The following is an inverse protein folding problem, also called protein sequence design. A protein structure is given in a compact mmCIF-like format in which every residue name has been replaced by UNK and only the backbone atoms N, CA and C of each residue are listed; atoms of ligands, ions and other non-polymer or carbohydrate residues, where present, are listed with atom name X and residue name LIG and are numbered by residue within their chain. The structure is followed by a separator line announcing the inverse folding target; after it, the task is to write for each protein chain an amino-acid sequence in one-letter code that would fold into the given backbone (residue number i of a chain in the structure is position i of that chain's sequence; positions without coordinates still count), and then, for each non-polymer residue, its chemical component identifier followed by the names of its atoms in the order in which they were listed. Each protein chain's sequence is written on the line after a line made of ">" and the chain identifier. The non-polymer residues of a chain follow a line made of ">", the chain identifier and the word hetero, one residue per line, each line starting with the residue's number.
data_IF_265679000995
#
_entry.id   IF_265679000995
#
_cell.length_a   1.000
_cell.length_b   1.000
_cell.length_c   1.000
_cell.angle_alpha   90.00
_cell.angle_beta   90.00
_cell.angle_gamma   90.00
#
_symmetry.space_group_name_H-M   'P 1'
#
loop_
_entity.id
_entity.type
_entity.pdbx_description
1 polymer ?
#
# COMPACT_ATOMS: atom_id res chain seq x y z
N UNK A 1 6.49 -0.99 -4.88
CA UNK A 1 5.61 -2.27 -5.45
C UNK A 1 4.20 -1.76 -5.86
N UNK A 2 3.31 -2.96 -6.88
CA UNK A 2 2.58 -1.87 -7.39
C UNK A 2 2.02 -3.71 -7.82
N UNK A 3 0.38 -3.20 -7.77
CA UNK A 3 -0.63 -4.49 -7.66
C UNK A 3 -0.41 -4.96 -9.52
N UNK A 4 -0.90 -5.73 -9.95
CA UNK A 4 -1.19 -6.94 -10.71
C UNK A 4 -1.68 -6.59 -11.92
N UNK A 5 -2.47 -5.63 -11.92
CA UNK A 5 -3.47 -4.64 -12.66
C UNK A 5 -3.12 -4.71 -14.28
N UNK A 6 -3.66 -4.81 -15.66
CA UNK A 6 -3.07 -4.76 -17.01
C UNK A 6 -2.54 -3.79 -17.52
N UNK A 7 -3.59 -2.93 -16.64
CA UNK A 7 -2.31 -1.03 -16.97
C UNK A 7 -1.17 -1.33 -16.58
N UNK A 8 -0.78 -1.78 -15.37
CA UNK A 8 0.01 -1.76 -14.02
C UNK A 8 1.64 -2.63 -15.16
N UNK A 9 1.27 -4.06 -15.85
CA UNK A 9 2.34 -4.90 -16.11
C UNK A 9 2.82 -4.78 -17.51
N UNK A 10 1.92 -3.90 -18.33
CA UNK A 10 2.01 -3.40 -19.70
C UNK A 10 3.75 -3.20 -20.17
N UNK A 11 4.44 -3.63 -21.36
CA UNK A 11 5.63 -3.48 -21.58
C UNK A 11 6.01 -2.19 -21.56
N UNK A 12 5.58 -1.16 -22.29
CA UNK A 12 5.94 0.26 -21.70
C UNK A 12 5.96 0.51 -20.43
N UNK A 13 5.17 0.40 -19.38
CA UNK A 13 4.92 0.73 -18.20
C UNK A 13 6.18 0.02 -17.85
N UNK A 14 6.42 -1.15 -17.73
CA UNK A 14 8.13 -2.23 -17.52
C UNK A 14 8.66 -1.37 -17.43
N UNK A 15 9.12 -0.91 -19.47
CA UNK A 15 10.56 -0.85 -19.74
C UNK A 15 10.69 0.88 -18.77
N UNK A 16 9.70 1.57 -18.84
CA UNK A 16 9.57 2.42 -17.65
C UNK A 16 9.82 3.20 -16.38
N UNK A 17 9.06 1.58 -15.81
CA UNK A 17 9.93 1.21 -14.29
C UNK A 17 11.21 0.79 -14.18
N UNK A 18 11.64 -0.09 -14.68
CA UNK A 18 13.26 -0.22 -15.06
C UNK A 18 13.98 0.86 -15.35
N UNK A 19 14.00 1.30 -16.49
CA UNK A 19 14.87 2.90 -16.53
C UNK A 19 15.16 3.23 -15.45
N UNK A 20 13.82 3.67 -14.27
CA UNK A 20 13.87 4.67 -13.14
C UNK A 20 14.55 3.52 -11.91
N UNK A 21 13.99 2.67 -12.15
CA UNK A 21 14.02 2.07 -10.32
C UNK A 21 15.46 1.01 -10.34
N UNK A 22 15.84 0.27 -12.05
CA UNK A 22 16.39 -0.62 -11.78
C UNK A 22 15.18 -1.99 -11.85
N UNK A 23 15.98 -3.11 -11.95
CA UNK A 23 15.24 -4.20 -11.85
C UNK A 23 15.12 -4.86 -10.63
N UNK A 24 15.97 -4.67 -9.22
CA UNK A 24 15.84 -5.00 -8.49
C UNK A 24 14.89 -4.70 -7.36
N UNK A 25 14.39 -2.88 -8.20
CA UNK A 25 13.93 -2.16 -7.18
C UNK A 25 12.26 -2.20 -7.23
N UNK A 26 11.86 -2.93 -7.86
CA UNK A 26 10.48 -2.97 -8.23
C UNK A 26 10.13 -4.63 -8.03
N UNK A 27 9.10 -4.25 -7.58
CA UNK A 27 8.24 -5.50 -6.69
C UNK A 27 6.88 -5.75 -7.53
N UNK A 28 6.56 -6.36 -8.49
CA UNK A 28 5.69 -6.48 -8.91
C UNK A 28 5.59 -7.67 -9.83
N UNK A 29 4.50 -8.49 -10.43
CA UNK A 29 4.38 -9.37 -11.04
C UNK A 29 5.25 -9.43 -12.72
N UNK A 30 6.07 -10.55 -13.20
CA UNK A 30 7.28 -10.26 -13.87
C UNK A 30 8.26 -9.53 -14.14
N UNK A 31 8.61 -9.23 -12.80
CA UNK A 31 10.01 -8.59 -12.51
C UNK A 31 10.35 -9.50 -11.51
N UNK A 32 11.48 -9.70 -11.15
CA UNK A 32 12.52 -10.53 -10.90
C UNK A 32 12.07 -11.04 -9.15
N UNK A 33 11.69 -9.86 -8.49
CA UNK A 33 10.90 -10.10 -7.00
C UNK A 33 9.42 -9.76 -7.62
N UNK A 34 8.68 -10.59 -7.55
CA UNK A 34 7.42 -11.33 -8.02
C UNK A 34 6.66 -10.71 -6.82
N UNK A 35 5.22 -9.93 -7.10
CA UNK A 35 4.23 -10.08 -6.36
C UNK A 35 3.32 -11.66 -5.83
N UNK A 36 3.26 -12.32 -5.38
CA UNK A 36 2.00 -13.32 -5.15
C UNK A 36 0.55 -12.08 -5.73
N UNK A 37 0.10 -13.31 -6.18
CA UNK A 37 -1.43 -12.56 -7.11
C UNK A 37 -1.99 -12.43 -5.51
N UNK A 38 -3.51 -11.26 -6.20
CA UNK A 38 -4.28 -11.61 -5.09
C UNK A 38 -3.70 -11.04 -3.97
N UNK A 39 -3.07 -10.06 -3.17
CA UNK A 39 -2.58 -9.98 -2.43
C UNK A 39 -2.93 -8.71 -1.45
N UNK A 40 -4.06 -7.81 -1.57
CA UNK A 40 -3.59 -6.68 -0.90
C UNK A 40 -3.09 -6.83 0.58
N UNK A 41 -3.01 -7.66 1.54
CA UNK A 41 -2.47 -7.18 2.70
C UNK A 41 -1.12 -7.18 2.57
N UNK A 42 -0.80 -7.16 1.24
CA UNK A 42 1.09 -7.00 1.43
C UNK A 42 1.15 -5.86 0.78
N UNK A 43 0.32 -5.25 0.36
CA UNK A 43 0.05 -3.53 -0.54
C UNK A 43 0.33 -2.70 0.95
N UNK A 44 1.08 -1.64 0.88
CA UNK A 44 0.53 -0.66 1.82
C UNK A 44 -0.51 0.02 1.27
N UNK A 45 -0.55 0.90 0.51
CA UNK A 45 -1.57 1.52 0.01
C UNK A 45 -3.57 0.61 0.02
N UNK A 46 -2.82 -0.50 0.05
CA UNK A 46 -4.06 -1.14 0.23
C UNK A 46 -4.76 -1.64 1.63
N UNK A 47 -3.80 -2.23 2.11
CA UNK A 47 -3.94 -2.55 3.66
C UNK A 47 -4.19 -1.24 4.95
N UNK A 48 -3.45 0.19 4.40
CA UNK A 48 -3.22 0.65 5.00
C UNK A 48 -3.20 2.33 4.32
N UNK A 49 -3.22 3.11 3.56
CA UNK A 49 -3.23 4.03 3.32
C UNK A 49 -4.75 4.56 2.61
N UNK A 50 -5.76 3.63 1.83
CA UNK A 50 -6.73 3.66 1.37
C UNK A 50 -7.81 3.66 2.68
N UNK A 51 -7.63 3.12 3.75
CA UNK A 51 -8.05 2.78 4.76
C UNK A 51 -7.96 4.00 5.64
N UNK A 52 -6.87 4.71 5.81
CA UNK A 52 -6.67 5.80 6.52
C UNK A 52 -7.18 6.94 5.64
N UNK A 53 -6.98 7.42 4.62
CA UNK A 53 -7.73 8.54 3.84
C UNK A 53 -9.41 8.83 4.24
N UNK A 54 -9.99 7.24 3.44
CA UNK A 54 -11.44 7.16 3.78
C UNK A 54 -12.02 7.76 5.42
N UNK A 55 -10.92 7.20 6.62
CA UNK A 55 -11.61 7.14 7.83
C UNK A 55 -11.67 9.27 7.91
N UNK A 56 -10.40 9.19 7.43
CA UNK A 56 -10.15 11.44 7.98
C UNK A 56 -10.76 12.42 6.74
N UNK A 57 -10.79 11.78 5.45
CA UNK A 57 -11.36 12.66 4.40
C UNK A 57 -13.14 12.79 4.22
N UNK A 58 -13.38 11.41 4.79
CA UNK A 58 -14.60 11.42 4.99
C UNK A 58 -14.91 11.48 6.44
N UNK A 59 -14.98 11.84 7.45
CA UNK A 59 -14.78 11.93 8.52
C UNK A 59 -16.43 13.36 8.69
N UNK A 60 -16.55 14.08 7.91
CA UNK A 60 -17.65 15.19 7.80
C UNK A 60 -17.90 15.31 6.17
N UNK A 61 -18.75 16.09 6.02
CA UNK A 61 -19.35 16.47 5.14
C UNK A 61 -18.93 17.16 3.65
N UNK A 62 -18.78 17.08 2.80
CA UNK A 62 -17.63 16.96 1.73
C UNK A 62 -19.00 17.98 0.64
N UNK A 63 -18.74 19.07 0.44
CA UNK A 63 -19.63 19.96 -0.25
C UNK A 63 -19.15 19.85 -1.92
N UNK A 64 -17.76 19.68 -2.34
CA UNK A 64 -17.17 19.67 -3.77
C UNK A 64 -16.28 18.80 -3.95
N UNK A 65 -16.08 18.76 -5.19
CA UNK A 65 -14.81 18.16 -5.59
C UNK A 65 -13.57 18.72 -5.55
N UNK A 66 -13.22 20.19 -5.34
CA UNK A 66 -11.86 20.97 -4.97
C UNK A 66 -11.90 20.60 -3.07
N UNK A 67 -13.14 20.65 -2.65
CA UNK A 67 -12.87 20.25 -1.27
C UNK A 67 -12.45 19.15 -1.04
N UNK A 68 -12.83 18.12 -1.56
CA UNK A 68 -12.60 16.85 -1.71
C UNK A 68 -10.99 16.76 -1.57
N UNK A 69 -10.50 16.74 -3.34
CA UNK A 69 -9.07 17.11 -3.44
C UNK A 69 -8.09 17.39 -2.37
N UNK A 70 -8.81 19.11 -2.02
CA UNK A 70 -7.76 19.73 -0.85
C UNK A 70 -7.70 18.58 0.31
N UNK A 71 -8.51 18.38 1.02
CA UNK A 71 -8.91 17.43 2.01
C UNK A 71 -7.87 16.16 1.86
N UNK A 72 -8.00 15.85 0.56
CA UNK A 72 -7.26 14.45 0.33
C UNK A 72 -5.14 15.21 0.37
N UNK A 73 -5.24 15.95 -0.24
CA UNK A 73 -4.09 16.54 -0.09
C UNK A 73 -3.18 17.32 1.06
N UNK A 74 -3.84 17.38 1.74
CA UNK A 74 -3.96 18.11 3.04
C UNK A 74 -3.49 17.17 4.31
N UNK A 75 -4.09 15.94 4.16
CA UNK A 75 -4.17 14.36 4.67
C UNK A 75 -3.17 14.03 4.16
N UNK A 76 -2.63 13.63 2.66
CA UNK A 76 -1.32 13.27 2.24
C UNK A 76 -0.27 13.62 3.01
N UNK A 77 0.19 15.41 3.04
CA UNK A 77 1.14 16.30 3.59
C UNK A 77 1.13 15.83 5.17
N UNK A 78 0.44 15.46 5.96
CA UNK A 78 0.69 15.48 7.55
C UNK A 78 1.07 13.74 7.60
N UNK A 79 0.93 13.24 6.49
CA UNK A 79 1.56 12.21 6.70
C UNK A 79 2.94 11.95 7.72
N UNK A 80 3.51 11.95 8.72
CA UNK A 80 4.88 11.76 8.98
C UNK A 80 5.58 10.67 8.99
N UNK A 81 7.27 10.88 8.66
CA UNK A 81 8.46 9.58 8.23
C UNK A 81 7.99 8.32 9.12
N UNK A 82 8.07 8.81 10.75
CA UNK A 82 7.57 7.91 11.36
C UNK A 82 6.18 7.11 11.08
N UNK A 83 5.29 7.58 10.83
CA UNK A 83 4.52 6.87 10.44
C UNK A 83 4.55 6.15 8.95
N UNK A 84 5.29 6.72 8.02
CA UNK A 84 5.72 5.68 6.73
C UNK A 84 7.00 4.54 7.32
N UNK A 85 7.76 4.89 7.83
CA UNK A 85 8.57 3.85 8.57
C UNK A 85 7.67 2.43 9.33
N UNK A 86 7.00 2.90 10.02
CA UNK A 86 6.16 2.07 10.67
C UNK A 86 5.45 1.26 9.62
N UNK A 87 4.68 1.34 8.50
CA UNK A 87 3.76 1.12 7.18
C UNK A 87 4.94 0.32 6.76
N UNK A 88 6.36 0.72 6.45
CA UNK A 88 7.20 -0.23 5.86
C UNK A 88 7.92 -1.45 6.46
N UNK A 89 7.78 -1.39 8.08
CA UNK A 89 8.25 -2.24 9.19
C UNK A 89 7.16 -3.16 8.86
N UNK A 90 5.71 -2.75 9.19
CA UNK A 90 4.35 -4.14 9.10
C UNK A 90 4.01 -4.35 7.99
N UNK A 91 4.80 -3.82 6.51
CA UNK A 91 4.81 -4.71 5.00
C UNK A 91 5.77 -5.81 5.63
N UNK A 92 7.02 -5.44 5.85
CA UNK A 92 7.95 -6.75 6.36
C UNK A 92 7.38 -7.79 7.45
N UNK A 93 6.69 -7.55 8.15
CA UNK A 93 5.92 -8.55 9.38
C UNK A 93 4.87 -9.00 8.72
N UNK A 94 4.45 -8.57 7.29
CA UNK A 94 3.10 -9.12 6.79
C UNK A 94 3.71 -10.22 6.10
N UNK A 95 4.74 -9.89 5.22
CA UNK A 95 5.64 -11.00 4.45
C UNK A 95 5.99 -12.23 5.09
N UNK A 96 6.12 -11.97 6.11
CA UNK A 96 7.12 -13.22 7.36
C UNK A 96 5.81 -13.94 7.43
N UNK A 97 4.66 -12.83 8.30
CA UNK A 97 3.69 -13.63 8.79
C UNK A 97 3.00 -14.60 7.71
N UNK A 98 3.00 -14.68 6.89
CA UNK A 98 2.73 -15.24 5.26
C UNK A 98 3.14 -16.85 5.01
N UNK A 99 5.17 -15.88 4.99
CA UNK A 99 5.63 -17.42 4.82
C UNK A 99 5.89 -18.04 6.27
N UNK A 100 5.61 -18.02 7.27
CA UNK A 100 4.77 -18.80 8.25
C UNK A 100 3.95 -19.28 8.57
N UNK A 101 2.68 -19.06 7.55
CA UNK A 101 1.49 -19.35 7.45
C UNK A 101 1.37 -20.25 5.93
N UNK A 102 2.23 -20.63 5.22
CA UNK A 102 2.66 -21.48 4.62
C UNK A 102 1.86 -20.28 2.89
N UNK A 103 1.64 -19.28 2.63
CA UNK A 103 1.20 -18.33 1.74
C UNK A 103 -0.65 -17.88 1.98
N UNK A 104 -0.94 -18.28 3.34
CA UNK A 104 -2.21 -18.32 3.52
C UNK A 104 -3.22 -16.72 4.45
N UNK A 105 -3.82 -16.05 4.15
CA UNK A 105 -4.45 -15.15 4.80
C UNK A 105 -3.93 -15.09 6.46
N UNK A 106 -3.71 -13.75 6.90
CA UNK A 106 -3.00 -13.37 8.13
C UNK A 106 -3.60 -12.40 8.81
N UNK A 107 -4.89 -11.92 8.26
CA UNK A 107 -5.52 -11.34 9.23
C UNK A 107 -6.00 -11.47 10.46
N UNK A 108 -6.38 -12.57 10.92
CA UNK A 108 -6.21 -13.43 12.27
C UNK A 108 -5.07 -13.47 13.08
N UNK A 109 -3.92 -12.82 12.65
CA UNK A 109 -2.30 -12.65 13.39
C UNK A 109 -2.70 -11.35 13.15
N UNK A 110 -3.38 -10.46 12.59
CA UNK A 110 -3.01 -8.81 12.84
C UNK A 110 -4.15 -8.02 13.59
N UNK A 111 -3.74 -8.20 14.97
CA UNK A 111 -4.72 -7.63 16.12
C UNK A 111 -5.50 -6.18 15.60
N UNK A 112 -6.46 -6.06 15.96
CA UNK A 112 -7.32 -4.96 14.70
C UNK A 112 -6.71 -3.61 15.48
N UNK A 113 -5.79 -3.60 17.14
CA UNK A 113 -5.36 -2.45 17.60
C UNK A 113 -3.83 -1.49 16.32
N UNK A 114 -3.44 -2.78 15.39
CA UNK A 114 -2.18 -2.29 15.16
C UNK A 114 -2.43 -2.16 13.97
N UNK A 115 -3.35 -1.62 13.07
CA UNK A 115 -3.92 -1.00 12.17
C UNK A 115 -4.48 0.11 12.74
N UNK A 116 -4.75 0.54 13.64
CA UNK A 116 -5.65 1.86 13.96
C UNK A 116 -4.89 3.05 14.78
N UNK A 117 -3.94 1.89 14.78
CA UNK A 117 -2.83 2.65 16.32
C UNK A 117 -1.62 3.80 15.22
N UNK A 118 -2.26 4.48 13.95
CA UNK A 118 -0.84 5.27 13.13
C UNK A 118 -1.16 6.74 13.51
N UNK A 119 -2.23 6.96 14.49
CA UNK A 119 -2.86 8.42 15.06
C UNK A 119 -1.86 8.91 15.86
#
# INVERSE_FOLDING_TARGET
>A
MQDSAPPHIATSVKQLLNLHFGNDGIISLHFPTASPPRSPDLNPCDFWLWGYLKDVVYGGPIANLAQLKNRITQHIHNITTETLRSVVEHTVLRFRLIGENGGQHIEHFLNKSNLTSFS
#
